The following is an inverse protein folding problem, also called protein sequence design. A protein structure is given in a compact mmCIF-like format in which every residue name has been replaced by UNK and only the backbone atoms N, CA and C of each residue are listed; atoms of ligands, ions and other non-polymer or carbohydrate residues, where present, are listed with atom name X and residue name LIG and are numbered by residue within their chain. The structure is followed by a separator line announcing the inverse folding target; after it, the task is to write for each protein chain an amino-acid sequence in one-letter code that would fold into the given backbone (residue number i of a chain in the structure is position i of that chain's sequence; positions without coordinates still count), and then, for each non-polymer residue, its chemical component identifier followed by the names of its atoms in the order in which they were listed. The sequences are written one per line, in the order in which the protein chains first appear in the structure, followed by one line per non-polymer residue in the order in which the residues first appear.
data_IF_735183574766
#
_entry.id   IF_735183574766
#
_cell.length_a   1.000
_cell.length_b   1.000
_cell.length_c   1.000
_cell.angle_alpha   90.00
_cell.angle_beta   90.00
_cell.angle_gamma   90.00
#
_symmetry.space_group_name_H-M   'P 1'
#
loop_
_entity.id
_entity.type
_entity.pdbx_description
1 polymer ?
#
# COMPACT_ATOMS: atom_id res chain seq x y z
N UNK A 1 -18.53 44.97 1.52
CA UNK A 1 -17.41 43.72 2.25
C UNK A 1 -17.37 42.50 1.51
N UNK A 2 -16.36 42.11 1.18
CA UNK A 2 -15.76 41.34 0.39
C UNK A 2 -15.37 40.02 1.78
N UNK A 3 -16.12 38.59 1.31
CA UNK A 3 -16.01 37.43 1.64
C UNK A 3 -14.68 36.95 1.44
N UNK A 4 -13.82 37.58 2.48
CA UNK A 4 -12.81 36.75 2.35
C UNK A 4 -13.20 35.15 2.80
N UNK A 5 -12.50 34.68 0.83
CA UNK A 5 -12.36 33.15 1.42
C UNK A 5 -11.61 32.31 2.15
N UNK A 6 -12.27 31.89 3.13
CA UNK A 6 -11.14 30.70 3.99
C UNK A 6 -10.77 29.74 3.26
N UNK A 7 -9.12 30.05 3.01
CA UNK A 7 -8.31 29.44 2.39
C UNK A 7 -9.00 27.40 3.51
N UNK A 8 -9.45 26.50 2.66
CA UNK A 8 -9.83 25.57 3.81
C UNK A 8 -8.42 24.80 3.95
N UNK A 9 -7.93 24.71 5.34
CA UNK A 9 -6.57 24.04 5.97
C UNK A 9 -7.20 22.86 5.95
N UNK A 10 -6.22 21.98 5.23
CA UNK A 10 -5.99 20.62 5.26
C UNK A 10 -5.86 20.22 6.71
N UNK A 11 -6.50 19.21 7.14
CA UNK A 11 -6.62 18.76 8.49
C UNK A 11 -5.55 17.47 8.59
N UNK A 12 -4.91 17.08 9.26
CA UNK A 12 -3.97 16.27 9.48
C UNK A 12 -4.68 14.88 9.15
N UNK A 13 -5.90 14.51 9.27
CA UNK A 13 -6.46 12.83 8.67
C UNK A 13 -6.14 13.45 6.90
N UNK A 14 -6.04 14.67 6.32
CA UNK A 14 -5.91 15.17 4.99
C UNK A 14 -5.14 15.04 4.34
N UNK A 15 -3.68 15.39 5.54
CA UNK A 15 -2.15 15.23 5.16
C UNK A 15 -1.67 13.82 5.17
N UNK A 16 -2.56 13.21 6.74
CA UNK A 16 -2.24 11.73 6.27
C UNK A 16 -2.84 10.48 5.31
N UNK A 17 -3.26 10.86 5.09
CA UNK A 17 -4.96 10.34 3.48
C UNK A 17 -3.84 10.64 2.35
N UNK A 18 -3.32 11.61 1.85
CA UNK A 18 -2.69 12.18 0.88
C UNK A 18 -1.05 11.46 0.97
N UNK A 19 -0.64 11.40 2.23
CA UNK A 19 0.66 10.80 2.47
C UNK A 19 0.55 9.25 2.02
N UNK A 20 -0.29 8.42 2.45
CA UNK A 20 -0.64 7.32 2.53
C UNK A 20 -0.84 7.09 0.93
N UNK A 21 -1.78 7.58 0.10
CA UNK A 21 -1.51 7.79 -1.22
C UNK A 21 -0.21 7.80 -2.02
N UNK A 22 0.29 8.60 -1.59
CA UNK A 22 1.70 8.53 -2.03
C UNK A 22 2.64 7.25 -2.41
N UNK A 23 3.06 6.84 -0.42
CA UNK A 23 3.49 5.67 -0.22
C UNK A 23 2.56 4.44 -0.90
N UNK A 24 1.49 4.45 -1.13
CA UNK A 24 1.04 3.40 -2.05
C UNK A 24 1.60 3.68 -3.93
N UNK A 25 1.51 4.52 -4.26
CA UNK A 25 1.74 5.05 -5.37
C UNK A 25 3.42 4.78 -5.72
N UNK A 26 4.43 5.09 -4.92
CA UNK A 26 5.74 4.76 -4.89
C UNK A 26 5.91 3.52 -4.47
N UNK A 27 5.44 2.63 -3.84
CA UNK A 27 5.55 0.93 -3.64
C UNK A 27 4.94 0.55 -5.08
N UNK A 28 3.81 0.96 -5.68
CA UNK A 28 3.63 0.01 -6.72
C UNK A 28 4.52 0.55 -8.13
N UNK A 29 5.43 1.91 -8.07
CA UNK A 29 5.86 2.23 -9.08
C UNK A 29 7.30 1.85 -8.38
N UNK A 30 7.77 1.43 -7.88
CA UNK A 30 9.16 0.66 -7.39
C UNK A 30 9.33 -0.72 -7.58
N UNK A 31 7.77 -1.85 -7.43
CA UNK A 31 7.65 -2.78 -7.93
C UNK A 31 8.43 -2.80 -9.30
N UNK A 32 7.29 -2.31 -10.36
CA UNK A 32 7.31 -2.24 -11.64
C UNK A 32 8.82 -2.04 -12.12
N UNK A 33 9.31 -0.84 -11.70
CA UNK A 33 11.01 -0.37 -12.16
C UNK A 33 11.84 -1.55 -11.22
N UNK A 34 11.42 -2.20 -10.22
CA UNK A 34 12.37 -3.20 -9.99
C UNK A 34 12.88 -4.68 -10.89
N UNK A 35 11.46 -4.66 -11.33
CA UNK A 35 11.00 -6.13 -12.44
C UNK A 35 11.74 -5.90 -13.41
N UNK A 36 11.95 -4.47 -13.77
CA UNK A 36 12.54 -3.96 -15.12
C UNK A 36 13.49 -3.74 -14.87
N UNK A 37 14.57 -3.82 -13.74
CA UNK A 37 16.13 -3.08 -13.94
C UNK A 37 16.56 -4.09 -14.53
N UNK A 38 17.94 -3.46 -15.77
CA UNK A 38 19.06 -3.90 -16.18
C UNK A 38 19.39 -4.78 -15.79
N UNK A 39 20.41 -4.47 -14.68
CA UNK A 39 21.03 -4.93 -13.89
C UNK A 39 20.85 -5.40 -12.59
N UNK A 40 21.47 -6.32 -11.80
CA UNK A 40 21.02 -6.90 -10.17
C UNK A 40 21.46 -6.14 -9.42
N UNK A 41 22.06 -4.96 -9.04
CA UNK A 41 22.65 -3.92 -8.72
C UNK A 41 21.40 -3.26 -8.20
N UNK A 42 20.84 -2.77 -9.49
CA UNK A 42 20.01 -1.57 -9.55
C UNK A 42 18.67 -2.11 -9.47
N UNK A 43 18.34 -3.77 -9.04
CA UNK A 43 17.70 -4.15 -8.83
C UNK A 43 17.39 -4.82 -7.30
N UNK A 44 18.09 -5.10 -6.81
CA UNK A 44 18.41 -4.97 -5.44
C UNK A 44 18.22 -3.13 -4.65
N UNK A 45 18.51 -2.72 -5.14
CA UNK A 45 18.22 -1.28 -4.99
C UNK A 45 16.94 -0.81 -5.07
N UNK A 46 16.52 -0.72 -6.04
CA UNK A 46 15.25 -0.79 -6.05
C UNK A 46 14.06 -1.10 -5.25
N UNK A 47 14.72 -2.90 -5.37
CA UNK A 47 14.06 -3.74 -3.94
C UNK A 47 14.29 -3.19 -2.45
N UNK A 48 15.39 -2.28 -2.12
CA UNK A 48 15.09 -1.84 -0.67
C UNK A 48 14.60 -0.51 -0.50
N UNK A 49 14.48 0.18 -1.48
CA UNK A 49 13.56 1.28 -1.66
C UNK A 49 11.64 1.10 -1.00
N UNK A 50 11.60 -0.07 -2.40
CA UNK A 50 10.55 -0.53 -1.74
C UNK A 50 10.35 -1.33 -0.47
N UNK A 51 11.11 -2.05 -0.25
CA UNK A 51 10.84 -2.19 1.06
C UNK A 51 10.69 -1.26 2.44
N UNK A 52 11.87 -0.35 2.23
CA UNK A 52 11.33 0.61 3.30
C UNK A 52 10.27 1.64 2.92
N UNK A 53 10.10 1.81 1.82
CA UNK A 53 8.54 2.71 1.46
C UNK A 53 7.37 1.86 1.79
N UNK A 54 7.56 0.46 2.05
CA UNK A 54 5.86 0.05 2.24
C UNK A 54 6.12 -0.51 4.31
N UNK A 55 6.91 -0.53 5.04
CA UNK A 55 7.61 -0.22 6.34
C UNK A 55 6.79 1.30 6.52
N UNK A 56 7.59 2.41 5.77
CA UNK A 56 6.35 3.14 6.19
C UNK A 56 5.14 3.65 6.50
N UNK A 57 4.93 3.10 5.11
CA UNK A 57 3.30 3.07 4.82
C UNK A 57 2.53 2.24 6.15
N UNK A 58 3.18 1.03 6.04
CA UNK A 58 2.17 -0.05 7.69
C UNK A 58 2.67 0.89 8.45
N UNK A 59 3.62 1.55 8.85
CA UNK A 59 3.46 2.41 10.24
C UNK A 59 2.19 3.75 10.42
N UNK A 60 2.63 4.52 8.77
CA UNK A 60 1.12 5.39 9.02
C UNK A 60 -0.30 4.67 8.50
N UNK A 61 -0.45 3.47 8.04
CA UNK A 61 -1.70 3.02 8.18
C UNK A 61 -1.95 2.84 9.85
N UNK A 62 -1.33 2.18 10.40
CA UNK A 62 -1.29 1.77 11.89
C UNK A 62 -1.75 2.68 12.81
N UNK A 63 -0.68 4.14 12.31
CA UNK A 63 -1.23 5.58 13.42
C UNK A 63 -2.73 5.75 12.45
N UNK A 64 -2.95 5.84 11.79
CA UNK A 64 -4.35 6.18 10.97
C UNK A 64 -5.01 5.68 11.76
N UNK A 65 -5.04 4.20 11.92
CA UNK A 65 -6.28 4.09 12.37
C UNK A 65 -6.36 4.09 13.57
N UNK A 66 -5.11 4.01 15.32
CA UNK A 66 -5.27 4.50 16.20
C UNK A 66 -5.83 5.76 16.10
N UNK A 67 -5.88 6.53 15.54
CA UNK A 67 -6.71 8.06 15.24
C UNK A 67 -7.99 7.57 14.81
N UNK A 68 -8.58 6.59 14.28
CA UNK A 68 -9.92 6.32 13.67
C UNK A 68 -9.96 7.19 12.31
N UNK A 69 -9.03 7.21 11.91
CA UNK A 69 -9.20 7.91 10.51
C UNK A 69 -9.46 6.94 9.72
N UNK A 70 -8.67 5.89 9.49
CA UNK A 70 -8.39 4.81 8.23
C UNK A 70 -8.60 3.26 8.92
N UNK A 71 -9.71 2.98 8.91
CA UNK A 71 -10.16 1.01 9.41
C UNK A 71 -10.60 1.03 8.10
N UNK A 72 -9.66 -0.49 7.30
CA UNK A 72 -10.43 -1.02 6.20
C UNK A 72 -11.32 -1.99 7.07
N UNK A 73 -12.36 -2.73 6.74
CA UNK A 73 -13.04 -3.99 7.50
C UNK A 73 -11.84 -4.88 7.46
N UNK A 74 -12.44 -5.55 8.79
CA UNK A 74 -11.72 -7.02 9.07
C UNK A 74 -12.25 -7.87 8.28
N UNK A 75 -11.04 -8.94 7.66
CA UNK A 75 -11.47 -9.48 7.08
C UNK A 75 -12.11 -10.86 8.05
N UNK A 76 -12.54 -11.73 8.03
CA UNK A 76 -12.69 -12.96 8.51
C UNK A 76 -12.37 -14.45 8.73
N UNK A 77 -11.62 -14.64 9.62
CA UNK A 77 -10.97 -16.13 9.73
C UNK A 77 -11.41 -17.02 8.51
N UNK A 78 -13.07 -17.10 8.45
CA UNK A 78 -13.31 -18.14 7.13
C UNK A 78 -13.22 -17.70 6.23
N UNK A 79 -13.26 -15.69 5.89
CA UNK A 79 -13.28 -15.68 4.13
C UNK A 79 -11.82 -15.94 3.91
N UNK A 80 -10.49 -15.65 5.16
CA UNK A 80 -9.11 -15.85 4.91
C UNK A 80 -8.96 -17.79 4.42
N UNK A 81 -9.78 -18.18 5.47
CA UNK A 81 -9.49 -20.18 5.45
C UNK A 81 -10.06 -20.48 3.67
N UNK A 82 -11.12 -19.75 3.56
CA UNK A 82 -11.43 -19.77 1.89
C UNK A 82 -11.01 -19.45 0.69
N UNK A 83 -10.54 -18.19 0.81
CA UNK A 83 -8.93 -17.83 0.00
C UNK A 83 -7.72 -18.55 -0.27
N UNK A 84 -7.16 -19.27 0.68
CA UNK A 84 -6.49 -20.09 1.24
C UNK A 84 -6.44 -21.41 0.50
N UNK A 85 -7.68 -21.84 0.57
CA UNK A 85 -7.95 -22.96 -0.31
C UNK A 85 -8.03 -22.95 -1.65
N UNK A 86 -8.71 -21.66 -1.93
CA UNK A 86 -8.93 -21.66 -3.50
C UNK A 86 -8.07 -21.25 -4.08
N UNK A 87 -6.91 -20.87 -3.87
CA UNK A 87 -5.89 -20.51 -4.02
C UNK A 87 -4.89 -21.55 -4.34
N UNK A 88 -4.98 -22.75 -3.31
CA UNK A 88 -4.10 -24.03 -3.72
C UNK A 88 -4.82 -25.47 -4.46
N UNK A 89 -6.42 -24.64 -4.23
CA UNK A 89 -7.42 -25.58 -6.04
C UNK A 89 -6.64 -24.93 -7.28
N UNK A 90 -6.38 -23.35 -6.89
CA UNK A 90 -6.56 -22.85 -8.72
C UNK A 90 -4.52 -23.62 -8.93
N UNK A 91 -3.41 -23.29 -7.93
CA UNK A 91 -2.29 -23.88 -8.27
C UNK A 91 -2.32 -25.65 -8.51
N UNK A 92 -3.40 -26.37 -8.17
CA UNK A 92 -3.18 -27.85 -9.14
C UNK A 92 -3.73 -27.44 -10.41
N UNK A 93 -4.27 -26.94 -10.98
CA UNK A 93 -4.93 -26.35 -12.25
C UNK A 93 -3.67 -25.53 -13.22
N UNK A 94 -2.74 -25.17 -12.74
CA UNK A 94 -1.36 -24.47 -13.20
C UNK A 94 -0.84 -25.73 -14.61
N UNK A 95 -0.73 -24.97 -15.80
CA UNK A 95 -0.23 -26.51 -16.37
C UNK A 95 0.76 -26.64 -15.93
N UNK A 96 1.49 -28.32 -15.88
CA UNK A 96 2.68 -29.11 -15.96
C UNK A 96 3.17 -28.40 -17.11
N UNK A 97 4.51 -27.92 -17.01
CA UNK A 97 5.59 -28.11 -18.41
C UNK A 97 6.16 -29.67 -18.50
#
# INVERSE_FOLDING_TARGET
MQDIQQHATMSEKDWATDLLILEKHLAVSYSVASNEASTNQLFQFLQSLLNETGRQQHTLYSFMAQQNWYNPAQETPVNIQAASSQAQADKSQLPVH
#
